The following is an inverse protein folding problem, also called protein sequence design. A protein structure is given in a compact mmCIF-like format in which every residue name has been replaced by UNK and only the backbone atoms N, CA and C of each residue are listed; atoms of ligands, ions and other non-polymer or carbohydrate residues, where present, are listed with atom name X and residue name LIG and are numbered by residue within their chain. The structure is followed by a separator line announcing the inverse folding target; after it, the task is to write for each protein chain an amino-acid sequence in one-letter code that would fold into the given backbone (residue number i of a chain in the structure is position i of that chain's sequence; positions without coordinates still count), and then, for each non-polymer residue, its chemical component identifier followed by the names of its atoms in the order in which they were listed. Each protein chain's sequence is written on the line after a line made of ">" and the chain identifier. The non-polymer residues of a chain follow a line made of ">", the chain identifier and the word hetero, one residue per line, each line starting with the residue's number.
data_IF_831655677667
#
_entry.id   IF_831655677667
#
_cell.length_a   1.000
_cell.length_b   1.000
_cell.length_c   1.000
_cell.angle_alpha   90.00
_cell.angle_beta   90.00
_cell.angle_gamma   90.00
#
_symmetry.space_group_name_H-M   'P 1'
#
loop_
_entity.id
_entity.type
_entity.pdbx_description
1 polymer ?
#
# COMPACT_ATOMS: atom_id res chain seq x y z
N UNK A 1 26.94 -2.83 -0.14
CA UNK A 1 27.95 -3.69 0.97
C UNK A 1 28.79 -3.15 1.46
N UNK A 2 29.92 -2.97 0.25
CA UNK A 2 31.34 -2.27 0.30
C UNK A 2 31.87 -1.27 2.09
N UNK A 3 30.83 -0.21 2.06
CA UNK A 3 30.67 0.63 2.95
C UNK A 3 30.55 0.22 4.42
N UNK A 4 29.63 -1.04 4.31
CA UNK A 4 28.99 -1.36 5.22
C UNK A 4 30.53 -2.45 6.06
N UNK A 5 30.99 -3.42 5.57
CA UNK A 5 32.54 -3.87 5.54
C UNK A 5 33.68 -3.18 6.29
N UNK A 6 33.28 -1.90 6.03
CA UNK A 6 34.52 -1.01 6.89
C UNK A 6 34.32 -1.40 8.13
N UNK A 7 32.99 -1.50 9.11
CA UNK A 7 32.83 -1.71 10.36
C UNK A 7 32.17 -2.92 10.65
N UNK A 8 31.56 -3.45 9.88
CA UNK A 8 30.60 -4.66 10.21
C UNK A 8 31.12 -5.94 9.78
N UNK A 9 30.63 -7.17 10.28
CA UNK A 9 31.19 -8.40 9.32
C UNK A 9 30.11 -8.81 8.31
N UNK A 10 30.50 -9.64 7.21
CA UNK A 10 29.81 -10.21 5.95
C UNK A 10 28.24 -10.70 6.80
N UNK A 11 28.41 -11.62 7.72
CA UNK A 11 27.23 -12.41 7.97
C UNK A 11 26.40 -11.29 8.74
N UNK A 12 26.58 -10.65 9.51
CA UNK A 12 25.93 -8.99 9.77
C UNK A 12 25.04 -8.57 8.79
N UNK A 13 26.28 -8.07 8.01
CA UNK A 13 25.31 -7.52 6.68
C UNK A 13 24.35 -8.37 5.72
N UNK A 14 24.68 -9.56 5.48
CA UNK A 14 24.38 -10.35 4.94
C UNK A 14 22.49 -10.77 4.91
N UNK A 15 22.32 -10.52 6.56
CA UNK A 15 21.31 -10.55 7.41
C UNK A 15 20.72 -9.61 7.31
N UNK A 16 21.24 -7.98 7.21
CA UNK A 16 20.19 -7.06 7.32
C UNK A 16 19.64 -6.69 5.76
N UNK A 17 20.36 -6.77 4.50
CA UNK A 17 19.92 -7.02 3.27
C UNK A 17 18.90 -7.77 3.21
N UNK A 18 18.67 -9.36 3.60
CA UNK A 18 18.52 -10.07 3.29
C UNK A 18 16.57 -10.10 3.91
N UNK A 19 17.03 -9.73 5.01
CA UNK A 19 15.62 -9.19 5.63
C UNK A 19 14.98 -7.59 5.20
N UNK A 20 15.67 -6.70 5.09
CA UNK A 20 15.21 -5.77 4.25
C UNK A 20 14.45 -6.07 2.62
N UNK A 21 15.26 -6.57 1.82
CA UNK A 21 14.69 -7.17 0.68
C UNK A 21 12.97 -7.97 0.78
N UNK A 22 13.31 -8.74 2.35
CA UNK A 22 12.17 -9.61 2.50
C UNK A 22 10.69 -8.16 2.70
N UNK A 23 11.10 -7.43 3.52
CA UNK A 23 10.15 -6.38 3.93
C UNK A 23 9.66 -5.51 2.60
N UNK A 24 11.26 -5.40 1.85
CA UNK A 24 10.46 -4.67 0.20
C UNK A 24 9.44 -5.48 -0.88
N UNK A 25 9.55 -6.35 -0.75
CA UNK A 25 8.71 -7.29 -1.70
C UNK A 25 7.46 -7.92 -0.39
N UNK A 26 7.46 -7.88 0.23
CA UNK A 26 5.93 -8.04 1.31
C UNK A 26 5.23 -6.58 1.12
N UNK A 27 5.95 -5.50 1.30
CA UNK A 27 5.24 -4.26 0.97
C UNK A 27 4.88 -3.80 -0.31
N UNK A 28 5.89 -4.26 -1.39
CA UNK A 28 5.47 -4.16 -2.73
C UNK A 28 3.99 -4.83 -3.26
N UNK A 29 4.13 -6.18 -2.95
CA UNK A 29 2.68 -7.04 -2.83
C UNK A 29 1.72 -6.64 -2.18
N UNK A 30 1.71 -5.78 -1.14
CA UNK A 30 0.48 -5.00 -0.73
C UNK A 30 0.25 -3.71 -1.77
N UNK A 31 0.98 -3.20 -1.96
CA UNK A 31 1.49 -2.15 -3.25
C UNK A 31 0.33 -2.42 -4.21
N UNK A 32 1.12 -3.82 -4.45
CA UNK A 32 0.22 -4.27 -5.79
C UNK A 32 -1.29 -4.52 -5.51
N UNK A 33 -1.77 -5.46 -4.66
CA UNK A 33 -3.16 -5.58 -4.45
C UNK A 33 -3.85 -4.28 -4.19
N UNK A 34 -3.41 -3.17 -3.09
CA UNK A 34 -4.01 -1.91 -3.57
C UNK A 34 -4.51 -1.57 -4.97
N UNK A 35 -3.02 -1.24 -5.72
CA UNK A 35 -3.36 -0.87 -7.17
C UNK A 35 -3.83 -1.29 -8.18
N UNK A 36 -4.54 -2.72 -8.03
CA UNK A 36 -5.10 -3.78 -9.09
C UNK A 36 -6.68 -3.17 -8.38
N UNK A 37 -6.74 -2.69 -7.03
CA UNK A 37 -8.52 -2.58 -6.69
C UNK A 37 -8.82 -1.00 -7.38
N UNK A 38 -7.83 -0.13 -7.08
CA UNK A 38 -8.62 1.34 -7.20
C UNK A 38 -8.67 1.47 -9.09
N UNK A 39 -7.35 0.56 -9.97
CA UNK A 39 -7.09 1.06 -11.18
C UNK A 39 -8.36 -0.11 -11.57
N UNK A 40 -8.82 -0.70 -11.06
CA UNK A 40 -9.96 -1.69 -11.59
C UNK A 40 -11.38 -0.74 -11.29
N UNK A 41 -11.41 0.27 -10.35
CA UNK A 41 -12.59 0.46 -10.01
C UNK A 41 -12.67 2.09 -11.52
N UNK A 42 -11.66 2.67 -11.73
CA UNK A 42 -11.05 3.22 -12.30
C UNK A 42 -11.48 3.13 -13.90
N UNK A 43 -11.37 1.60 -14.40
CA UNK A 43 -11.41 0.68 -15.28
C UNK A 43 -12.77 0.73 -15.90
N UNK A 44 -13.47 0.25 -14.47
CA UNK A 44 -14.61 -0.23 -14.78
C UNK A 44 -15.51 1.06 -14.86
N UNK A 45 -15.22 2.11 -15.02
CA UNK A 45 -16.20 3.34 -14.29
C UNK A 45 -16.63 3.88 -13.47
N UNK A 46 -16.64 2.82 -12.44
CA UNK A 46 -17.36 2.97 -10.98
C UNK A 46 -16.79 4.36 -10.26
N UNK A 47 -15.34 4.89 -11.12
CA UNK A 47 -14.87 6.16 -10.39
C UNK A 47 -14.59 7.20 -12.02
N UNK A 48 -14.35 7.79 -11.48
CA UNK A 48 -14.38 9.10 -12.89
C UNK A 48 -12.69 8.97 -13.35
N UNK A 49 -12.45 8.92 -14.61
CA UNK A 49 -10.98 8.50 -14.69
C UNK A 49 -9.69 9.53 -14.39
N UNK A 50 -10.45 10.98 -13.69
CA UNK A 50 -9.50 12.15 -13.50
C UNK A 50 -8.89 11.46 -12.47
N UNK A 51 -7.50 11.63 -12.42
CA UNK A 51 -6.60 11.15 -11.18
C UNK A 51 -7.33 12.36 -9.76
N UNK A 52 -6.99 11.62 -8.58
CA UNK A 52 -7.33 12.30 -7.27
C UNK A 52 -8.41 13.11 -7.57
N UNK A 53 -9.71 12.63 -7.81
CA UNK A 53 -11.31 13.14 -8.38
C UNK A 53 -11.95 12.34 -7.07
N UNK A 54 -11.64 11.38 -6.20
CA UNK A 54 -12.13 10.81 -5.05
C UNK A 54 -11.04 10.50 -4.09
N UNK A 55 -11.68 10.68 -2.98
CA UNK A 55 -11.17 10.20 -1.69
C UNK A 55 -10.34 8.83 -1.57
N UNK A 56 -10.69 7.97 -2.76
CA UNK A 56 -10.34 6.23 -2.77
C UNK A 56 -8.77 6.54 -3.27
N UNK A 57 -8.28 7.75 -3.98
CA UNK A 57 -7.03 7.91 -5.20
C UNK A 57 -6.34 8.76 -4.09
N UNK A 58 -6.41 9.23 -3.05
CA UNK A 58 -5.83 9.91 -1.57
C UNK A 58 -5.18 8.87 -0.91
N UNK A 59 -6.31 8.18 -0.36
CA UNK A 59 -5.66 7.09 0.28
C UNK A 59 -4.93 6.11 -0.09
N UNK A 60 -5.06 5.44 -1.38
CA UNK A 60 -4.42 4.85 -2.06
C UNK A 60 -2.88 5.54 -2.18
N UNK A 61 -2.89 6.65 -2.63
CA UNK A 61 -1.38 7.51 -2.83
C UNK A 61 -0.87 7.70 -1.54
N UNK A 62 -1.54 7.64 -0.49
CA UNK A 62 -1.13 7.76 1.38
C UNK A 62 -0.11 6.43 1.62
N UNK A 63 -1.02 5.34 1.16
CA UNK A 63 -0.81 4.22 1.21
C UNK A 63 0.44 3.70 0.93
N UNK A 64 0.85 3.46 -0.74
CA UNK A 64 1.77 3.33 -0.79
C UNK A 64 2.59 4.57 -0.96
N UNK A 65 2.83 5.72 -1.17
CA UNK A 65 3.64 6.90 -1.38
C UNK A 65 4.18 7.29 0.12
N UNK A 66 3.48 7.79 1.17
CA UNK A 66 3.94 7.16 2.44
C UNK A 66 4.25 6.41 3.45
N UNK A 67 3.24 5.21 3.76
CA UNK A 67 3.58 4.26 4.21
C UNK A 67 4.30 3.07 3.81
N UNK A 68 4.08 2.76 3.12
CA UNK A 68 5.16 2.16 1.78
C UNK A 68 6.28 2.26 1.60
N UNK A 69 6.77 3.64 1.48
CA UNK A 69 8.30 4.14 1.32
C UNK A 69 8.73 4.20 2.89
N UNK A 70 7.82 4.68 3.94
CA UNK A 70 8.29 4.30 5.52
C UNK A 70 8.77 2.84 5.73
N UNK A 71 8.50 2.14 5.41
CA UNK A 71 8.54 0.80 5.43
C UNK A 71 9.32 0.46 4.96
N UNK A 72 9.67 0.58 3.59
CA UNK A 72 11.02 -0.04 2.52
C UNK A 72 12.09 0.81 3.59
N UNK A 73 12.70 2.02 3.63
CA UNK A 73 12.88 3.35 4.13
C UNK A 73 13.61 2.81 5.33
N UNK A 74 12.90 2.39 6.81
CA UNK A 74 13.11 1.53 8.24
C UNK A 74 13.59 0.49 7.70
N UNK A 75 13.57 -0.08 6.90
CA UNK A 75 14.29 -2.02 6.72
C UNK A 75 15.43 -1.59 5.73
N UNK A 76 16.11 -0.81 5.24
CA UNK A 76 17.56 -0.19 4.91
C UNK A 76 18.10 0.34 5.61
N UNK A 77 17.32 1.22 6.42
CA UNK A 77 17.98 2.02 7.59
C UNK A 77 17.73 1.67 9.09
N UNK A 78 17.55 0.00 9.07
CA UNK A 78 17.20 -0.37 10.43
C UNK A 78 16.54 0.07 11.61
N UNK A 79 15.61 0.50 11.29
CA UNK A 79 14.31 1.33 11.72
C UNK A 79 13.42 0.20 12.17
N UNK A 80 13.29 -0.64 12.82
CA UNK A 80 12.44 -1.36 13.18
C UNK A 80 10.41 -1.36 13.12
N UNK A 81 10.75 0.23 13.76
CA UNK A 81 10.01 0.55 14.25
C UNK A 81 9.06 1.63 13.00
N UNK A 82 9.75 1.78 12.46
CA UNK A 82 9.79 3.02 11.19
C UNK A 82 8.64 1.39 9.89
N UNK A 83 9.44 0.48 10.07
CA UNK A 83 8.73 -0.83 9.37
C UNK A 83 7.53 -0.93 9.61
N UNK A 84 7.24 -1.22 11.17
CA UNK A 84 6.02 -1.63 11.64
C UNK A 84 5.02 0.05 12.02
N UNK A 85 4.97 -0.27 12.79
CA UNK A 85 4.15 1.52 13.08
C UNK A 85 4.05 2.30 12.61
N UNK A 86 5.16 2.87 11.76
CA UNK A 86 4.78 4.34 10.84
C UNK A 86 4.92 4.02 9.56
N UNK A 87 4.81 2.16 9.52
CA UNK A 87 4.79 1.76 7.95
C UNK A 87 3.61 1.02 7.66
N UNK A 88 4.31 -0.67 7.74
CA UNK A 88 3.32 -1.58 7.58
C UNK A 88 1.62 -1.79 7.99
N UNK A 89 1.96 -1.16 9.51
CA UNK A 89 0.72 -1.19 10.39
C UNK A 89 -0.32 0.12 9.45
N UNK A 90 -0.31 0.99 9.29
CA UNK A 90 -1.06 2.14 8.82
C UNK A 90 -1.17 1.53 7.53
N UNK A 91 -0.37 1.10 7.03
CA UNK A 91 -0.91 0.46 5.23
C UNK A 91 -1.92 -0.70 5.55
N UNK A 92 -2.00 -1.39 6.10
CA UNK A 92 -2.91 -2.61 6.62
C UNK A 92 -4.09 -2.17 7.16
N UNK A 93 -4.19 -1.13 8.07
CA UNK A 93 -5.26 -0.15 8.39
C UNK A 93 -5.81 0.56 7.17
N UNK A 94 -5.17 1.15 6.05
CA UNK A 94 -5.30 1.40 5.04
C UNK A 94 -6.01 0.74 3.72
N UNK A 95 -5.80 -0.22 4.04
CA UNK A 95 -6.09 -1.68 2.96
C UNK A 95 -7.26 -2.09 3.24
N UNK A 96 -7.67 -1.82 4.47
CA UNK A 96 -8.92 -2.25 5.38
C UNK A 96 -10.05 -1.51 4.88
N UNK A 97 -10.10 -0.17 4.90
CA UNK A 97 -10.50 0.69 4.82
C UNK A 97 -11.25 1.06 3.12
N UNK A 98 -9.74 0.85 2.59
CA UNK A 98 -9.96 0.63 0.71
C UNK A 98 -11.04 -0.17 0.42
N UNK A 99 -10.89 -1.60 1.17
CA UNK A 99 -11.59 -2.93 0.64
C UNK A 99 -13.27 -2.37 1.12
N UNK A 100 -13.39 -1.28 2.56
CA UNK A 100 -14.77 -0.87 2.95
C UNK A 100 -15.19 -0.01 1.80
N UNK A 101 -14.46 1.07 1.51
CA UNK A 101 -15.13 1.69 0.69
C UNK A 101 -15.60 1.41 -0.41
N UNK A 102 -14.84 0.17 -1.27
CA UNK A 102 -15.23 -0.52 -2.52
C UNK A 102 -16.89 -1.39 -2.45
N UNK A 103 -16.83 -1.50 -1.04
CA UNK A 103 -18.41 -2.45 -0.70
C UNK A 103 -19.06 -1.43 -0.45
N UNK A 104 -18.92 -0.21 -0.28
CA UNK A 104 -20.04 1.11 0.09
C UNK A 104 -20.50 1.48 -1.47
N UNK A 105 -19.60 1.32 -2.39
CA UNK A 105 -19.64 1.53 -3.83
C UNK A 105 -20.24 0.89 -4.21
N UNK A 106 -20.06 -0.51 -4.16
CA UNK A 106 -21.00 -1.58 -4.67
C UNK A 106 -22.61 -1.81 -4.19
N UNK A 107 -22.30 -1.06 -3.05
CA UNK A 107 -24.07 -1.29 -2.05
C UNK A 107 -24.72 0.06 -3.00
N UNK A 108 -24.04 0.98 -3.07
CA UNK A 108 -24.46 2.35 -3.20
C UNK A 108 -25.17 1.98 -5.18
N UNK A 109 -24.16 1.26 -5.98
CA UNK A 109 -24.48 1.03 -7.11
C UNK A 109 -25.52 0.42 -6.98
N UNK A 110 -25.69 -0.77 -6.54
CA UNK A 110 -27.20 -2.14 -6.81
C UNK A 110 -28.24 -1.26 -5.89
N UNK A 111 -27.89 -0.06 -5.40
CA UNK A 111 -29.37 0.85 -4.91
C UNK A 111 -29.96 1.72 -5.66
N UNK A 112 -29.18 2.19 -6.41
CA UNK A 112 -29.30 3.29 -7.92
C UNK A 112 -29.89 2.21 -9.04
N UNK A 113 -29.41 1.12 -9.50
CA UNK A 113 -29.97 0.08 -10.37
C UNK A 113 -31.73 -0.02 -10.10
N UNK A 114 -31.54 -0.14 -8.77
CA UNK A 114 -33.04 -0.83 -8.95
C UNK A 114 -34.30 0.25 -8.53
N UNK A 115 -33.91 1.55 -8.85
CA UNK A 115 -34.77 2.80 -8.90
C UNK A 115 -35.20 2.24 -10.25
N UNK A 116 -34.64 1.91 -11.33
CA UNK A 116 -35.00 2.50 -12.43
C UNK A 116 -35.62 1.51 -13.36
N UNK A 117 -36.29 0.76 -12.61
CA UNK A 117 -36.83 -0.46 -12.96
C UNK A 117 -38.45 -0.48 -12.93
N UNK A 118 -39.01 1.07 -13.07
CA UNK A 118 -40.40 1.38 -13.05
C UNK A 118 -40.98 2.32 -13.66
#
# INVERSE_FOLDING_TARGET
>A
KQVCNQCHTKPLIDRVFTQAEQVLHQTNARVNEAKQIVEGLHASGALEKKPFSHPIDFLYFDFWHYDGRTAKHGAFMGGADFVQWHGNYPMLSKLVQLKSMVLDLKRGGSSRARTISH
#
